data_IF_876756149982
#
_entry.id   IF_876756149982
#
_cell.length_a   1.000
_cell.length_b   1.000
_cell.length_c   1.000
_cell.angle_alpha   90.00
_cell.angle_beta   90.00
_cell.angle_gamma   90.00
#
_symmetry.space_group_name_H-M   'P 1'
#
loop_
_entity.id
_entity.type
_entity.pdbx_description
1 polymer ?
#
# COMPACT_ATOMS: atom_id res chain seq x y z
N UNK A 1 -22.74 -14.54 -16.05
CA UNK A 1 -21.72 -14.19 -14.73
C UNK A 1 -20.44 -14.18 -14.94
N UNK A 2 -19.45 -14.74 -16.26
CA UNK A 2 -18.24 -14.98 -16.76
C UNK A 2 -17.62 -13.38 -16.75
N UNK A 3 -18.28 -12.39 -17.54
CA UNK A 3 -18.09 -11.18 -17.68
C UNK A 3 -17.42 -9.79 -16.75
N UNK A 4 -18.58 -10.66 -15.14
CA UNK A 4 -18.42 -9.39 -14.44
C UNK A 4 -17.13 -10.06 -13.62
N UNK A 5 -16.96 -11.22 -13.77
CA UNK A 5 -15.63 -11.85 -13.48
C UNK A 5 -14.04 -11.37 -14.09
N UNK A 6 -14.35 -11.10 -15.10
CA UNK A 6 -13.09 -10.59 -15.56
C UNK A 6 -13.03 -9.05 -15.79
N UNK A 7 -14.16 -8.27 -15.81
CA UNK A 7 -13.98 -6.95 -15.70
C UNK A 7 -13.94 -6.63 -13.85
N UNK A 8 -13.55 -6.91 -12.98
CA UNK A 8 -13.16 -7.19 -11.50
C UNK A 8 -12.11 -7.53 -11.78
N UNK A 9 -11.75 -8.59 -12.18
CA UNK A 9 -9.86 -8.91 -12.81
C UNK A 9 -9.09 -7.36 -13.15
N UNK A 10 -9.85 -7.32 -14.18
CA UNK A 10 -9.08 -6.14 -14.72
C UNK A 10 -8.74 -4.52 -14.40
N UNK A 11 -9.97 -4.48 -13.68
CA UNK A 11 -9.95 -3.39 -12.25
C UNK A 11 -8.75 -3.70 -11.32
N UNK A 12 -8.77 -4.54 -10.60
CA UNK A 12 -7.84 -5.09 -9.57
C UNK A 12 -6.67 -4.92 -10.12
N UNK A 13 -6.33 -5.84 -11.43
CA UNK A 13 -4.82 -6.01 -11.84
C UNK A 13 -4.13 -4.90 -13.07
N UNK A 14 -5.11 -4.15 -13.56
CA UNK A 14 -4.20 -2.84 -14.52
C UNK A 14 -4.94 -1.73 -13.34
N UNK A 15 -6.18 -1.20 -13.27
CA UNK A 15 -6.97 0.32 -12.61
C UNK A 15 -6.20 0.41 -11.67
N UNK A 16 -6.07 -0.55 -10.54
CA UNK A 16 -6.21 0.04 -9.21
C UNK A 16 -4.68 0.40 -8.88
N UNK A 17 -3.51 -0.91 -9.59
CA UNK A 17 -2.23 -0.33 -9.55
C UNK A 17 -2.14 1.13 -9.99
N UNK A 18 -2.59 1.37 -11.31
CA UNK A 18 -1.99 2.44 -11.61
C UNK A 18 -2.41 3.69 -11.19
N UNK A 19 -4.15 3.73 -10.52
CA UNK A 19 -4.32 4.95 -9.87
C UNK A 19 -3.33 5.24 -8.61
N UNK A 20 -3.06 3.90 -7.88
CA UNK A 20 -2.29 4.46 -6.38
C UNK A 20 -0.81 4.51 -7.01
N UNK A 21 -0.30 4.31 -8.34
CA UNK A 21 1.39 4.75 -8.78
C UNK A 21 1.11 6.62 -8.74
N UNK A 22 0.13 6.69 -9.54
CA UNK A 22 -0.51 8.00 -9.92
C UNK A 22 -0.47 8.85 -8.79
N UNK A 23 -1.16 8.70 -7.62
CA UNK A 23 -1.39 9.14 -6.46
C UNK A 23 -0.01 8.61 -5.67
N UNK A 24 1.06 8.28 -5.60
CA UNK A 24 2.20 8.04 -5.24
C UNK A 24 3.38 8.75 -6.23
N UNK A 25 3.17 9.28 -7.24
CA UNK A 25 4.06 10.04 -7.85
C UNK A 25 3.38 11.40 -7.48
N UNK A 26 1.85 11.57 -7.42
CA UNK A 26 1.27 12.94 -7.34
C UNK A 26 1.60 13.32 -5.62
N UNK A 27 1.52 12.63 -4.76
CA UNK A 27 2.40 13.09 -3.34
C UNK A 27 3.44 13.56 -3.66
N UNK A 28 4.76 13.15 -4.52
CA UNK A 28 6.05 13.96 -4.57
C UNK A 28 5.66 15.28 -5.62
N UNK A 29 4.93 15.43 -6.51
CA UNK A 29 4.34 16.51 -7.01
C UNK A 29 3.97 17.39 -6.40
N UNK A 30 2.78 16.95 -5.22
CA UNK A 30 2.72 18.07 -4.49
C UNK A 30 3.67 18.58 -3.32
N UNK A 31 4.42 17.98 -2.96
CA UNK A 31 5.52 18.09 -2.00
C UNK A 31 6.53 19.44 -2.95
N UNK A 32 6.61 19.25 -4.25
CA UNK A 32 7.63 20.13 -5.22
C UNK A 32 6.51 21.50 -5.14
N UNK A 33 5.18 21.37 -5.46
CA UNK A 33 4.27 22.33 -5.38
C UNK A 33 4.20 23.20 -4.16
N UNK A 34 4.27 22.91 -2.81
CA UNK A 34 4.07 23.36 -1.85
C UNK A 34 5.45 24.03 -1.34
N UNK A 35 6.54 23.95 -1.91
CA UNK A 35 7.66 24.37 -1.52
C UNK A 35 7.70 26.07 -2.38
N UNK A 36 6.54 25.94 -3.74
CA UNK A 36 6.60 27.09 -4.18
C UNK A 36 4.99 28.11 -4.39
N UNK A 37 3.70 26.97 -3.63
CA UNK A 37 2.87 27.79 -3.37
C UNK A 37 2.44 27.78 -1.96
N UNK A 38 2.59 28.72 -1.16
CA UNK A 38 2.37 29.15 0.33
C UNK A 38 0.57 28.49 0.42
N UNK A 39 -0.11 28.74 -0.08
CA UNK A 39 -1.83 28.07 -0.12
C UNK A 39 -1.51 26.54 0.15
N UNK A 40 -0.84 25.85 -0.82
CA UNK A 40 -0.50 24.41 -1.04
C UNK A 40 0.46 24.00 0.41
N UNK A 41 1.30 24.63 0.62
CA UNK A 41 2.05 24.33 1.71
C UNK A 41 1.27 24.50 3.39
N UNK A 42 0.47 25.38 3.16
CA UNK A 42 -0.62 25.47 4.43
C UNK A 42 -1.44 24.46 4.43
N UNK A 43 -2.30 24.09 3.42
CA UNK A 43 -3.16 22.80 3.50
C UNK A 43 -2.34 21.74 3.40
N UNK A 44 -1.36 21.57 3.11
CA UNK A 44 -0.67 20.33 3.53
C UNK A 44 -0.17 20.11 4.96
N UNK A 45 0.30 21.06 5.41
CA UNK A 45 0.74 20.97 6.97
C UNK A 45 -0.77 20.73 7.85
N UNK A 46 -1.83 21.49 7.61
CA UNK A 46 -2.84 21.23 8.40
C UNK A 46 -3.06 19.78 8.37
N UNK A 47 -3.47 18.79 7.35
CA UNK A 47 -3.79 17.67 6.58
C UNK A 47 -2.72 16.67 7.09
N UNK A 48 -1.49 17.12 7.27
CA UNK A 48 0.00 16.18 7.99
C UNK A 48 -0.67 16.40 9.66
N UNK A 49 -0.90 17.59 10.07
CA UNK A 49 -1.14 17.67 11.81
C UNK A 49 -2.31 16.87 12.18
N UNK A 50 -3.53 17.08 11.27
CA UNK A 50 -4.91 15.42 11.66
C UNK A 50 -4.30 14.55 11.34
N UNK A 51 -3.61 13.92 10.48
CA UNK A 51 -3.72 12.47 9.92
C UNK A 51 -2.22 11.63 10.72
N UNK A 52 -0.91 12.81 11.40
CA UNK A 52 -0.64 12.67 12.61
C UNK A 52 -1.20 12.92 13.94
N UNK A 53 -1.84 13.05 14.22
CA UNK A 53 -3.25 13.20 15.10
C UNK A 53 -4.13 11.80 15.47
N UNK A 54 -4.05 11.21 13.93
CA UNK A 54 -5.26 10.23 13.94
C UNK A 54 -5.09 8.74 13.56
N UNK A 55 -4.89 8.63 12.58
CA UNK A 55 -4.41 7.43 11.88
C UNK A 55 -3.17 6.76 11.51
N UNK A 56 -2.11 8.41 11.60
CA UNK A 56 -0.74 7.60 11.43
C UNK A 56 0.31 8.54 12.52
N UNK A 57 -0.59 8.31 13.87
CA UNK A 57 0.01 8.31 15.25
C UNK A 57 1.21 7.67 15.36
N UNK A 58 2.30 8.45 15.64
CA UNK A 58 3.47 7.67 16.18
C UNK A 58 3.69 6.60 17.05
N UNK A 59 2.98 6.85 18.35
CA UNK A 59 2.43 5.47 19.09
C UNK A 59 1.92 4.48 18.53
N UNK A 60 1.22 4.41 17.58
CA UNK A 60 0.59 2.98 16.95
C UNK A 60 1.53 3.03 15.87
N UNK A 61 2.98 2.86 15.48
CA UNK A 61 3.52 2.92 14.48
C UNK A 61 4.41 1.19 15.33
N UNK A 62 4.38 0.76 16.39
CA UNK A 62 4.90 -0.73 16.04
C UNK A 62 3.33 -1.69 16.06
N UNK A 63 2.49 -0.99 16.49
CA UNK A 63 1.33 -1.90 16.19
C UNK A 63 1.27 -2.29 14.89
N UNK A 64 1.24 -0.91 13.75
CA UNK A 64 1.52 -1.03 12.21
C UNK A 64 2.60 -2.30 11.60
N UNK A 65 3.73 -1.66 12.36
CA UNK A 65 4.57 -2.70 11.77
C UNK A 65 4.19 -4.37 12.15
N UNK A 66 3.79 -4.90 13.50
CA UNK A 66 3.73 -5.63 13.59
C UNK A 66 2.19 -6.52 13.19
N UNK A 67 1.37 -5.88 12.81
CA UNK A 67 0.10 -6.38 11.93
C UNK A 67 0.59 -6.76 10.28
N UNK A 68 1.82 -5.49 9.68
CA UNK A 68 2.15 -6.10 8.69
C UNK A 68 3.15 -7.18 8.50
N UNK A 69 3.74 -7.59 9.98
CA UNK A 69 4.22 -8.57 10.05
C UNK A 69 3.70 -10.03 10.03
N UNK A 70 2.86 -9.88 10.81
CA UNK A 70 1.64 -10.98 11.10
C UNK A 70 0.76 -11.76 9.70
N UNK A 71 0.33 -10.82 8.74
CA UNK A 71 -0.16 -10.79 7.23
C UNK A 71 0.90 -11.88 6.84
N UNK A 72 2.14 -10.84 6.71
CA UNK A 72 3.24 -11.84 5.47
C UNK A 72 3.38 -12.63 6.19
N UNK A 73 3.51 -13.15 7.10
CA UNK A 73 3.81 -14.54 7.55
C UNK A 73 2.27 -15.56 7.08
N UNK A 74 1.48 -14.75 7.45
CA UNK A 74 -0.16 -15.90 7.14
C UNK A 74 0.12 -15.78 5.40
N UNK A 75 0.25 -14.99 4.82
CA UNK A 75 0.43 -15.14 3.04
C UNK A 75 1.64 -16.45 2.91
N UNK A 76 2.57 -16.18 3.60
CA UNK A 76 4.01 -17.14 3.12
C UNK A 76 3.22 -18.29 4.02
N UNK A 77 2.70 -18.53 4.79
CA UNK A 77 2.19 -20.12 5.19
C UNK A 77 0.84 -20.26 4.25
N UNK A 78 -0.02 -19.27 4.01
CA UNK A 78 -0.79 -20.04 3.01
C UNK A 78 -0.05 -20.35 1.61
N UNK A 79 0.87 -19.45 0.79
CA UNK A 79 1.67 -19.84 0.02
C UNK A 79 2.13 -21.83 0.00
N UNK A 80 2.60 -22.08 1.48
CA UNK A 80 3.05 -23.29 1.65
C UNK A 80 2.09 -24.61 1.19
N UNK A 81 1.07 -23.86 1.92
CA UNK A 81 -0.02 -25.03 2.33
C UNK A 81 -0.71 -25.24 0.54
N UNK A 82 -0.57 -24.61 -0.25
CA UNK A 82 -1.18 -24.93 -1.43
C UNK A 82 -0.63 -26.00 -2.27
N UNK A 83 -1.07 -26.62 -2.84
CA UNK A 83 -0.58 -27.89 -3.89
C UNK A 83 0.14 -27.38 -5.05
N UNK A 84 -0.78 -26.43 -5.91
CA UNK A 84 -0.46 -26.09 -6.81
C UNK A 84 0.66 -24.50 -7.00
N UNK A 85 1.85 -25.00 -7.28
CA UNK A 85 2.32 -23.64 -7.57
C UNK A 85 2.81 -23.21 -8.84
N UNK A 86 1.78 -21.53 -9.10
CA UNK A 86 1.24 -21.33 -10.89
C UNK A 86 2.31 -20.11 -10.53
N UNK A 87 2.83 -20.02 -11.81
CA UNK A 87 4.06 -18.39 -12.15
C UNK A 87 3.02 -17.58 -10.99
N UNK A 88 2.00 -17.18 -11.23
CA UNK A 88 0.91 -15.77 -11.10
C UNK A 88 0.72 -15.72 -9.57
N UNK A 89 0.90 -17.06 -8.77
CA UNK A 89 1.33 -16.96 -7.42
C UNK A 89 2.18 -16.49 -7.05
N UNK A 90 3.55 -16.69 -7.53
CA UNK A 90 5.00 -16.75 -7.05
C UNK A 90 4.84 -14.52 -7.28
N UNK A 91 4.58 -14.25 -8.52
CA UNK A 91 4.13 -12.95 -9.19
C UNK A 91 3.20 -12.15 -7.63
N UNK A 92 1.94 -12.70 -7.18
CA UNK A 92 1.08 -12.00 -6.55
C UNK A 92 2.40 -11.96 -5.15
N UNK A 93 2.94 -13.22 -5.22
CA UNK A 93 3.65 -13.43 -3.72
C UNK A 93 4.99 -11.89 -3.55
N UNK A 94 5.47 -12.34 -4.53
CA UNK A 94 6.90 -11.43 -4.80
C UNK A 94 6.49 -10.05 -4.57
N UNK A 95 5.45 -9.29 -5.69
CA UNK A 95 4.57 -8.07 -5.26
C UNK A 95 4.16 -7.69 -3.91
N UNK A 96 3.78 -8.54 -2.99
CA UNK A 96 3.26 -8.29 -1.91
C UNK A 96 4.07 -8.56 -0.72
N UNK A 97 5.07 -8.87 -1.01
CA UNK A 97 6.16 -8.86 -0.26
C UNK A 97 7.14 -7.26 -0.56
N UNK A 98 7.18 -7.62 -1.81
CA UNK A 98 7.66 -6.22 -2.25
C UNK A 98 7.11 -4.94 -1.33
N UNK A 99 5.82 -4.69 -1.84
CA UNK A 99 4.97 -3.56 -1.02
C UNK A 99 4.96 -3.93 0.49
N UNK A 100 4.84 -4.95 1.09
CA UNK A 100 5.09 -4.88 2.81
C UNK A 100 6.48 -4.77 3.21
N UNK A 101 7.56 -4.54 2.53
CA UNK A 101 8.94 -3.92 2.74
C UNK A 101 9.37 -2.40 2.26
N UNK A 102 8.17 -1.91 0.58
CA UNK A 102 8.47 -0.80 1.09
C UNK A 102 7.48 0.10 2.05
N UNK A 103 6.58 -0.34 2.52
CA UNK A 103 5.87 0.17 3.74
C UNK A 103 6.43 0.13 5.06
N UNK A 104 7.13 -0.93 5.23
CA UNK A 104 7.76 -1.11 6.50
C UNK A 104 9.23 -0.01 6.06
N UNK A 105 9.88 0.39 5.54
CA UNK A 105 10.83 1.10 5.25
C UNK A 105 10.43 2.45 5.32
N UNK A 106 9.25 2.80 4.47
CA UNK A 106 8.52 4.36 4.68
C UNK A 106 8.44 4.16 6.26
N UNK A 107 7.63 3.74 6.74
CA UNK A 107 7.35 3.85 8.14
C UNK A 107 8.53 4.06 9.13
N UNK A 108 9.44 2.99 8.83
CA UNK A 108 10.45 3.38 9.20
C UNK A 108 11.48 4.53 9.36
N UNK A 109 10.94 5.13 8.02
CA UNK A 109 12.23 6.50 7.77
C UNK A 109 11.10 8.12 7.98
N UNK A 110 9.70 7.77 8.52
CA UNK A 110 8.56 8.61 9.21
C UNK A 110 9.18 9.63 10.13
N UNK A 111 10.09 9.40 10.70
CA UNK A 111 10.36 9.95 11.77
C UNK A 111 11.63 10.89 11.19
N UNK A 112 12.56 10.45 10.28
CA UNK A 112 14.00 11.25 9.57
C UNK A 112 13.41 12.28 7.99
N UNK A 113 12.04 11.67 7.46
CA UNK A 113 11.68 12.90 6.75
C UNK A 113 10.87 13.69 6.98
N UNK A 114 10.95 15.05 6.86
CA UNK A 114 10.48 16.05 7.21
C UNK A 114 9.39 16.25 5.77
N UNK A 115 8.60 15.32 5.23
CA UNK A 115 8.11 15.26 4.13
C UNK A 115 6.75 15.85 4.30
N UNK A 116 6.00 16.84 3.78
CA UNK A 116 4.51 17.20 4.26
C UNK A 116 3.92 16.50 3.36
N UNK A 117 3.82 15.77 2.05
CA UNK A 117 2.79 14.76 2.05
C UNK A 117 3.24 13.12 2.05
N UNK A 118 4.39 13.07 2.84
CA UNK A 118 4.49 11.83 3.33
C UNK A 118 3.39 11.11 4.39
N UNK A 119 2.27 11.54 5.05
CA UNK A 119 1.65 10.83 5.68
C UNK A 119 0.12 10.09 3.94
N UNK A 120 0.22 11.13 3.13
CA UNK A 120 -0.58 10.61 2.23
C UNK A 120 0.42 9.27 1.65
N UNK A 121 1.35 9.72 1.46
CA UNK A 121 1.99 8.64 0.96
C UNK A 121 2.11 7.67 1.15
N UNK A 122 2.05 7.23 2.38
CA UNK A 122 2.14 6.18 3.60
C UNK A 122 0.71 5.35 3.51
N UNK A 123 -0.22 6.54 3.71
CA UNK A 123 -1.90 5.97 3.14
C UNK A 123 -1.97 5.29 1.84
N UNK A 124 -1.77 6.00 0.47
CA UNK A 124 -1.93 5.67 -1.06
C UNK A 124 -0.97 3.87 -1.21
N UNK A 125 0.25 4.22 0.33
CA UNK A 125 0.80 2.64 -0.09
C UNK A 125 0.11 1.51 0.85
N UNK A 126 -0.54 1.51 1.93
CA UNK A 126 -1.77 1.39 2.57
C UNK A 126 -2.61 0.61 1.49
N UNK A 127 -2.88 1.49 0.94
CA UNK A 127 -4.52 0.54 0.33
C UNK A 127 -3.77 -0.18 -0.93
N UNK A 128 -2.57 0.00 -1.68
CA UNK A 128 -1.65 -0.73 -2.44
C UNK A 128 -1.04 -2.66 -1.74
N UNK A 129 -0.83 -2.30 -0.38
CA UNK A 129 -0.82 -3.01 0.24
C UNK A 129 -2.06 -4.26 0.53
N UNK A 130 -3.25 -3.44 1.13
CA UNK A 130 -4.76 -4.34 1.10
C UNK A 130 -5.17 -4.85 -0.43
N UNK A 131 -4.79 -3.89 -1.23
CA UNK A 131 -5.22 -4.38 -3.06
C UNK A 131 -4.66 -5.80 -2.99
N UNK A 132 -3.12 -5.68 -3.21
CA UNK A 132 -2.16 -7.02 -3.24
C UNK A 132 -2.35 -8.22 -2.08
N UNK A 133 -2.67 -8.00 -1.01
CA UNK A 133 -3.16 -8.67 -0.43
C UNK A 133 -4.51 -9.80 -0.50
N UNK A 134 -5.43 -8.93 -1.08
CA UNK A 134 -6.70 -8.96 -1.75
C UNK A 134 -6.61 -9.80 -3.07
N UNK A 135 -6.12 -9.69 -3.77
CA UNK A 135 -5.45 -10.58 -5.12
C UNK A 135 -4.35 -11.92 -4.82
N UNK A 136 -3.73 -11.93 -3.64
CA UNK A 136 -2.94 -13.13 -3.50
C UNK A 136 -4.01 -13.87 -3.03
N UNK A 137 -5.65 -13.26 -2.30
CA UNK A 137 -6.58 -14.14 -1.95
C UNK A 137 -7.13 -14.68 -2.09
N UNK A 138 -7.46 -14.09 -3.16
CA UNK A 138 -8.52 -14.52 -5.01
C UNK A 138 -7.69 -15.44 -5.45
N UNK A 139 -6.26 -15.07 -5.86
CA UNK A 139 -5.71 -15.82 -6.70
C UNK A 139 -5.74 -18.36 -5.97
N UNK A 140 -5.24 -18.07 -5.04
CA UNK A 140 -5.53 -18.68 -3.88
C UNK A 140 -6.68 -19.69 -4.13
N UNK A 141 -7.83 -19.11 -3.91
CA UNK A 141 -9.10 -19.48 -4.27
C UNK A 141 -9.61 -19.99 -5.62
N UNK A 142 -9.29 -19.38 -6.71
CA UNK A 142 -9.30 -19.59 -7.75
C UNK A 142 -8.20 -20.80 -8.30
N UNK A 143 -6.97 -21.50 -7.68
CA UNK A 143 -6.38 -22.65 -8.24
C UNK A 143 -6.37 -23.60 -7.15
N UNK A 144 -7.23 -23.24 -6.26
CA UNK A 144 -8.21 -24.78 -5.60
C UNK A 144 -9.03 -25.45 -6.84
#
# INVERSE_FOLDING_TARGET
MKNNFRLVRVIFDVVLPMVAWLLVIGSFVLQQLAETRMGLYRDLVYRNQILQSTILNPKWFWIYISIIVLVVVLCIFLYIKGKNVNYFRIRYLVAFIGTSIGLIILLYFYQSFHFLTFPLLVNFIMILFVVQFIKFVINIRVNK
#
